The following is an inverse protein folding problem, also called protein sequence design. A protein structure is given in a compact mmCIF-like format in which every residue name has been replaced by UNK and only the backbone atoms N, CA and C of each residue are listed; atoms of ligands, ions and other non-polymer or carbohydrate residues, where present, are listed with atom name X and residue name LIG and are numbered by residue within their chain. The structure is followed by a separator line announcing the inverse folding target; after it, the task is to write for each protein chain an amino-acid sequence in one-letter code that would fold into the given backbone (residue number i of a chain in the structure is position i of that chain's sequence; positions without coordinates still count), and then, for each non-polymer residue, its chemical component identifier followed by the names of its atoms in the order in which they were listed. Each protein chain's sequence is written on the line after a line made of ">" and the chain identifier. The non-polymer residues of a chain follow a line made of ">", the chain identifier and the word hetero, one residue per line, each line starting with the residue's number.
data_IF_908639928895
#
_entry.id   IF_908639928895
#
_cell.length_a   1.000
_cell.length_b   1.000
_cell.length_c   1.000
_cell.angle_alpha   90.00
_cell.angle_beta   90.00
_cell.angle_gamma   90.00
#
_symmetry.space_group_name_H-M   'P 1'
#
loop_
_entity.id
_entity.type
_entity.pdbx_description
1 polymer ?
#
# COMPACT_ATOMS: atom_id res chain seq x y z
N UNK A 1 -22.69 5.95 -7.53
CA UNK A 1 -21.81 5.39 -7.97
C UNK A 1 -20.63 5.97 -7.63
N UNK A 2 -19.58 5.64 -7.24
CA UNK A 2 -18.23 5.87 -7.01
C UNK A 2 -16.88 5.00 -7.05
N UNK A 3 -15.61 5.41 -6.85
CA UNK A 3 -14.79 4.81 -7.05
C UNK A 3 -13.53 5.31 -7.06
N UNK A 4 -12.56 5.09 -6.58
CA UNK A 4 -11.18 5.20 -5.79
C UNK A 4 -9.72 4.90 -6.81
N UNK A 5 -9.34 5.83 -7.18
CA UNK A 5 -8.17 5.16 -8.10
C UNK A 5 -6.74 5.21 -7.69
N UNK A 6 -5.80 4.78 -7.39
CA UNK A 6 -4.48 5.15 -6.41
C UNK A 6 -2.99 4.53 -7.54
N UNK A 7 -2.54 5.44 -7.86
CA UNK A 7 -1.04 5.10 -8.57
C UNK A 7 0.15 5.48 -7.88
N UNK A 8 1.25 5.31 -8.11
CA UNK A 8 2.44 5.97 -7.27
C UNK A 8 2.55 7.88 -7.78
N UNK A 9 2.40 8.80 -7.07
CA UNK A 9 2.36 9.89 -7.17
C UNK A 9 0.92 10.28 -7.36
N UNK A 10 -0.25 9.43 -7.91
CA UNK A 10 -1.69 9.70 -8.29
C UNK A 10 -2.40 9.43 -7.43
N UNK A 11 -3.61 9.87 -7.23
CA UNK A 11 -5.22 9.38 -6.58
C UNK A 11 -6.09 10.23 -7.05
N UNK A 12 -7.18 9.13 -7.16
CA UNK A 12 -8.00 9.58 -7.62
C UNK A 12 -9.38 9.30 -7.59
N UNK A 13 -10.71 9.83 -7.01
CA UNK A 13 -11.90 9.82 -6.41
C UNK A 13 -12.58 10.31 -7.71
N UNK A 14 -14.13 9.40 -8.23
CA UNK A 14 -14.94 10.15 -8.90
C UNK A 14 -16.38 9.21 -7.96
N UNK A 15 -17.14 10.24 -8.41
CA UNK A 15 -19.16 10.36 -8.24
C UNK A 15 -19.28 10.75 -9.26
N UNK A 16 -20.52 9.86 -9.23
CA UNK A 16 -21.90 10.21 -10.37
C UNK A 16 -22.91 9.86 -9.43
N UNK A 17 -23.90 11.37 -8.78
CA UNK A 17 -24.95 10.99 -8.50
C UNK A 17 -26.47 11.17 -9.43
N UNK A 18 -26.86 10.41 -10.19
CA UNK A 18 -27.72 11.00 -10.98
C UNK A 18 -29.16 11.72 -11.13
N UNK A 19 -29.28 11.49 -9.46
CA UNK A 19 -30.61 12.30 -8.65
C UNK A 19 -30.46 13.75 -8.52
N UNK A 20 -29.06 13.94 -8.63
CA UNK A 20 -29.28 15.27 -8.54
C UNK A 20 -28.62 16.36 -10.12
N UNK A 21 -28.22 15.08 -11.08
CA UNK A 21 -27.76 15.47 -12.04
C UNK A 21 -26.19 16.29 -11.96
N UNK A 22 -25.42 15.28 -10.96
CA UNK A 22 -23.94 16.26 -10.35
C UNK A 22 -22.97 14.69 -10.64
N UNK A 23 -21.80 15.45 -11.03
CA UNK A 23 -20.97 14.44 -10.67
C UNK A 23 -19.86 14.98 -10.24
N UNK A 24 -18.45 14.52 -9.58
CA UNK A 24 -17.70 15.05 -8.80
C UNK A 24 -16.53 14.15 -9.55
N UNK A 25 -15.44 14.45 -9.58
CA UNK A 25 -13.88 14.47 -9.53
C UNK A 25 -12.88 14.98 -9.29
N UNK A 26 -11.77 14.20 -8.30
CA UNK A 26 -10.89 15.02 -7.56
C UNK A 26 -9.69 14.13 -7.98
N UNK A 27 -9.16 14.81 -8.47
CA UNK A 27 -7.34 14.30 -8.93
C UNK A 27 -5.96 14.64 -8.02
N UNK A 28 -5.41 14.02 -7.55
CA UNK A 28 -4.03 14.44 -7.17
C UNK A 28 -3.20 14.11 -7.41
N UNK A 29 -1.99 14.86 -7.47
CA UNK A 29 -0.61 14.52 -8.27
C UNK A 29 0.29 14.23 -7.35
N UNK A 30 0.39 13.86 -6.08
CA UNK A 30 1.22 13.95 -5.38
C UNK A 30 1.05 12.63 -4.07
N UNK A 31 2.29 12.11 -3.74
CA UNK A 31 1.89 10.88 -2.49
C UNK A 31 2.14 11.22 -1.40
N UNK A 32 0.31 11.76 -1.12
CA UNK A 32 0.09 12.03 0.51
C UNK A 32 -0.08 11.19 1.42
N UNK A 33 -0.18 11.43 2.61
CA UNK A 33 -0.39 10.24 4.13
C UNK A 33 -2.06 10.37 3.75
N UNK A 34 -2.50 9.11 4.13
CA UNK A 34 -3.97 8.84 3.47
C UNK A 34 -4.42 8.81 2.15
N UNK A 35 -5.50 8.89 1.95
CA UNK A 35 -6.80 8.82 0.80
C UNK A 35 -6.72 10.57 0.65
N UNK A 36 -5.69 11.39 -0.20
CA UNK A 36 -6.76 13.06 0.15
C UNK A 36 -7.42 13.39 -0.70
N UNK A 37 -7.67 12.13 -1.63
CA UNK A 37 -8.43 12.57 -2.83
C UNK A 37 -10.09 12.05 -2.67
N UNK A 38 -10.46 11.17 -1.61
CA UNK A 38 -11.07 10.69 -0.65
C UNK A 38 -11.60 11.68 -0.03
N UNK A 39 -10.89 12.36 1.06
CA UNK A 39 -10.80 13.51 1.95
C UNK A 39 -11.25 14.67 1.64
N UNK A 40 -10.77 14.97 0.28
CA UNK A 40 -11.94 15.91 -0.79
C UNK A 40 -13.35 16.14 -1.19
N UNK A 41 -13.01 14.97 -1.68
CA UNK A 41 -14.43 14.51 -2.20
C UNK A 41 -15.94 14.65 -1.17
N UNK A 42 -15.71 13.27 -0.25
CA UNK A 42 -16.09 13.53 0.79
C UNK A 42 -16.93 15.04 1.33
N UNK A 43 -16.38 16.13 1.94
CA UNK A 43 -17.40 17.35 2.04
C UNK A 43 -17.83 17.99 0.39
N UNK A 44 -17.40 17.76 -0.54
CA UNK A 44 -17.65 18.28 -1.75
C UNK A 44 -18.96 17.74 -1.95
N UNK A 45 -19.22 16.47 -1.38
CA UNK A 45 -20.23 15.49 -1.74
C UNK A 45 -21.45 15.69 -0.25
N UNK A 46 -20.35 16.26 0.67
CA UNK A 46 -22.13 16.87 1.86
C UNK A 46 -22.20 18.08 1.52
N UNK A 47 -21.69 18.89 0.67
CA UNK A 47 -22.14 20.61 0.40
C UNK A 47 -22.95 20.37 -0.62
N UNK A 48 -23.09 19.15 -1.69
CA UNK A 48 -23.96 18.88 -2.94
C UNK A 48 -25.11 18.23 -2.42
N UNK A 49 -25.45 17.44 -1.40
CA UNK A 49 -26.82 17.04 -1.17
C UNK A 49 -27.28 17.94 0.61
N UNK A 50 -26.43 19.06 0.65
CA UNK A 50 -26.97 19.31 1.57
C UNK A 50 -27.64 18.72 3.01
N UNK A 51 -26.11 18.09 3.51
CA UNK A 51 -26.23 17.18 4.87
C UNK A 51 -26.55 17.87 5.86
N UNK A 52 -27.50 17.31 6.90
CA UNK A 52 -28.20 18.95 7.80
C UNK A 52 -27.22 18.39 8.89
N UNK A 53 -26.15 17.32 9.07
CA UNK A 53 -25.03 17.21 10.24
C UNK A 53 -23.89 16.84 9.88
N UNK A 54 -23.38 17.85 9.27
CA UNK A 54 -22.20 17.40 8.57
C UNK A 54 -21.16 17.01 8.94
N UNK A 55 -20.33 16.11 8.42
CA UNK A 55 -19.17 15.77 9.52
C UNK A 55 -17.75 16.40 9.53
N UNK A 56 -16.63 16.56 10.10
CA UNK A 56 -15.54 17.03 10.57
C UNK A 56 -14.50 16.39 9.64
N UNK A 57 -14.61 16.46 8.29
CA UNK A 57 -13.40 16.35 7.66
C UNK A 57 -11.96 16.11 7.53
N UNK A 58 -11.88 17.71 8.47
CA UNK A 58 -10.46 17.96 8.58
C UNK A 58 -10.03 17.03 9.89
N UNK A 59 -10.68 16.95 11.02
CA UNK A 59 -10.37 16.35 12.17
C UNK A 59 -9.93 14.42 11.35
N UNK A 60 -10.73 13.90 10.58
CA UNK A 60 -11.18 12.59 10.10
C UNK A 60 -9.32 12.63 9.10
N UNK A 61 -9.54 13.44 8.22
CA UNK A 61 -8.44 13.41 7.54
C UNK A 61 -6.75 13.58 8.53
N UNK A 62 -6.93 14.18 9.47
CA UNK A 62 -5.91 14.19 10.21
C UNK A 62 -5.51 13.02 10.82
N UNK A 63 -6.63 12.59 11.87
CA UNK A 63 -6.86 11.15 11.62
C UNK A 63 -5.51 9.83 11.29
N UNK A 64 -6.67 9.78 9.83
CA UNK A 64 -6.26 8.91 8.57
C UNK A 64 -4.41 9.55 8.70
N UNK A 65 -4.12 10.28 8.20
CA UNK A 65 -2.81 10.84 7.56
C UNK A 65 -2.05 10.31 9.08
N UNK A 66 -2.43 10.80 10.23
CA UNK A 66 -1.44 10.51 11.47
C UNK A 66 -1.67 8.59 11.69
N UNK A 67 -2.64 7.76 11.46
CA UNK A 67 -2.69 6.22 11.20
C UNK A 67 -1.62 5.81 10.10
N UNK A 68 -1.86 6.63 9.02
CA UNK A 68 -0.86 6.16 7.92
C UNK A 68 0.27 6.30 8.26
N UNK A 69 1.02 7.28 9.00
CA UNK A 69 2.18 7.73 9.01
C UNK A 69 3.00 6.61 10.12
N UNK A 70 1.71 6.37 10.88
CA UNK A 70 2.44 5.59 11.91
C UNK A 70 2.33 3.58 11.82
N UNK A 71 1.48 3.79 10.55
CA UNK A 71 1.21 2.30 10.03
C UNK A 71 2.68 1.39 9.71
N UNK A 72 3.55 1.45 9.51
CA UNK A 72 5.25 0.95 9.39
C UNK A 72 5.50 0.39 10.06
N UNK A 73 5.73 1.42 11.57
CA UNK A 73 5.95 1.12 12.94
C UNK A 73 4.89 -0.31 13.56
N UNK A 74 3.29 0.02 13.60
CA UNK A 74 2.78 -0.82 13.80
C UNK A 74 3.02 -2.23 13.13
N UNK A 75 3.01 -2.08 11.52
CA UNK A 75 3.08 -3.10 11.48
C UNK A 75 4.36 -3.84 11.30
N UNK A 76 6.09 -3.38 11.71
CA UNK A 76 6.45 -3.54 12.68
C UNK A 76 6.37 -4.60 13.57
N UNK A 77 6.01 -3.79 14.71
CA UNK A 77 5.65 -4.36 15.69
C UNK A 77 4.46 -5.92 15.87
N UNK A 78 3.47 -5.57 14.73
CA UNK A 78 2.93 -6.74 15.09
C UNK A 78 3.73 -7.97 13.98
N UNK A 79 4.70 -7.63 13.13
CA UNK A 79 5.54 -8.66 12.96
C UNK A 79 6.36 -9.47 13.35
N UNK A 80 7.01 -8.51 14.39
CA UNK A 80 8.00 -9.11 15.62
C UNK A 80 7.00 -9.31 16.56
N UNK A 81 5.81 -9.51 17.24
CA UNK A 81 5.00 -10.65 18.18
C UNK A 81 4.54 -11.35 17.60
N UNK A 82 4.30 -11.67 15.76
CA UNK A 82 4.28 -12.73 15.26
C UNK A 82 4.97 -13.90 14.75
N UNK A 83 6.27 -13.30 15.33
CA UNK A 83 7.71 -13.91 14.92
C UNK A 83 7.68 -15.40 16.15
N UNK A 84 6.85 -16.38 15.30
CA UNK A 84 7.27 -17.47 15.91
C UNK A 84 8.89 -18.59 16.00
N UNK A 85 9.38 -18.62 17.11
CA UNK A 85 10.54 -19.24 17.40
C UNK A 85 10.43 -20.73 16.32
N UNK A 86 10.08 -20.87 15.32
CA UNK A 86 9.57 -22.32 14.87
C UNK A 86 10.98 -22.63 13.68
N UNK A 87 11.69 -23.57 14.03
CA UNK A 87 12.51 -23.80 13.36
C UNK A 87 12.48 -24.18 11.90
N UNK A 88 13.17 -23.75 10.91
CA UNK A 88 12.65 -24.34 9.03
C UNK A 88 12.82 -25.30 8.96
N UNK A 89 11.56 -25.64 8.68
CA UNK A 89 10.54 -26.46 7.97
C UNK A 89 11.52 -26.90 6.64
N UNK A 90 12.22 -26.20 6.00
CA UNK A 90 12.78 -26.59 4.74
C UNK A 90 14.20 -25.85 4.95
N UNK A 91 15.19 -26.63 3.74
CA UNK A 91 15.93 -26.13 3.75
C UNK A 91 15.85 -24.68 2.77
N UNK A 92 17.18 -23.75 2.87
CA UNK A 92 17.34 -22.46 2.21
C UNK A 92 16.93 -22.40 0.39
N UNK A 93 17.62 -23.78 0.10
CA UNK A 93 17.48 -23.57 -1.58
C UNK A 93 16.31 -23.95 -1.44
N UNK A 94 14.97 -24.59 -0.97
CA UNK A 94 13.94 -24.97 -1.62
C UNK A 94 13.45 -23.60 -1.72
N UNK A 95 13.43 -22.32 -1.29
CA UNK A 95 13.25 -21.10 -1.37
C UNK A 95 13.61 -20.51 -2.77
N UNK A 96 14.92 -21.00 -3.55
CA UNK A 96 15.07 -20.01 -4.31
C UNK A 96 14.42 -20.31 -5.64
N UNK A 97 14.73 -19.63 -6.92
CA UNK A 97 14.09 -19.42 -8.24
C UNK A 97 13.36 -18.33 -8.40
N UNK A 98 12.81 -18.34 -9.70
CA UNK A 98 12.17 -17.27 -10.29
C UNK A 98 10.53 -17.52 -10.28
N UNK A 99 10.16 -16.22 -9.45
CA UNK A 99 8.77 -16.27 -8.90
C UNK A 99 7.97 -15.06 -10.09
N UNK A 100 7.23 -15.31 -10.50
CA UNK A 100 6.08 -14.31 -11.50
C UNK A 100 4.88 -15.03 -11.71
N UNK A 101 3.94 -13.41 -11.27
CA UNK A 101 2.86 -13.54 -11.74
C UNK A 101 2.78 -13.49 -13.28
N UNK A 102 1.80 -14.61 -13.63
CA UNK A 102 1.73 -14.82 -15.27
C UNK A 102 0.82 -13.28 -15.64
N UNK A 103 -0.03 -13.02 -14.70
CA UNK A 103 -0.92 -11.79 -15.27
C UNK A 103 -0.68 -10.36 -15.28
N UNK A 104 0.08 -10.29 -14.57
CA UNK A 104 0.78 -8.70 -13.67
C UNK A 104 2.34 -8.25 -13.86
N UNK A 105 3.39 -8.82 -15.09
CA UNK A 105 4.54 -8.51 -15.15
C UNK A 105 4.83 -8.48 -13.96
N UNK A 106 4.87 -8.90 -12.85
CA UNK A 106 5.65 -8.55 -11.71
C UNK A 106 6.81 -10.10 -11.82
N UNK A 107 8.22 -9.96 -11.36
CA UNK A 107 9.11 -11.01 -11.54
C UNK A 107 9.48 -10.48 -9.79
N UNK A 108 10.23 -11.87 -8.94
CA UNK A 108 10.72 -11.81 -7.92
C UNK A 108 12.11 -12.78 -8.23
N UNK A 109 13.30 -12.81 -8.05
CA UNK A 109 14.21 -13.75 -7.78
C UNK A 109 14.44 -13.80 -6.68
N UNK A 110 14.57 -15.19 -6.11
CA UNK A 110 15.01 -15.29 -4.56
C UNK A 110 16.22 -16.15 -5.18
N UNK A 111 17.38 -15.82 -4.60
CA UNK A 111 18.67 -15.96 -4.37
C UNK A 111 19.36 -16.74 -3.12
N UNK A 112 20.69 -17.32 -2.69
CA UNK A 112 20.88 -17.38 -1.41
C UNK A 112 22.53 -16.19 -2.12
N UNK A 113 22.71 -15.61 -0.98
CA UNK A 113 23.87 -14.55 -0.81
C UNK A 113 25.15 -15.52 -1.51
N UNK A 114 25.94 -15.22 -1.87
CA UNK A 114 27.11 -15.78 -2.86
C UNK A 114 28.09 -15.93 -1.78
N UNK A 115 28.56 -15.46 -0.77
CA UNK A 115 29.49 -14.92 -0.39
C UNK A 115 29.48 -14.85 1.32
N UNK A 116 28.43 -15.30 2.05
CA UNK A 116 28.65 -15.70 3.37
C UNK A 116 29.29 -17.36 4.12
N UNK A 117 29.81 -17.12 5.35
CA UNK A 117 29.99 -18.43 6.20
C UNK A 117 28.42 -19.18 6.48
N UNK A 118 27.15 -18.94 6.28
CA UNK A 118 25.96 -18.55 6.66
C UNK A 118 25.14 -18.12 5.58
N UNK A 119 24.48 -19.36 4.84
CA UNK A 119 23.51 -18.79 3.35
C UNK A 119 22.51 -18.05 4.07
N UNK A 120 22.52 -16.84 3.39
CA UNK A 120 21.44 -16.17 3.68
C UNK A 120 20.57 -15.89 2.49
N UNK A 121 19.15 -15.41 1.92
CA UNK A 121 18.05 -15.53 1.13
C UNK A 121 18.19 -13.79 0.61
N UNK A 122 18.10 -13.63 -0.71
CA UNK A 122 18.22 -12.22 -1.22
C UNK A 122 17.16 -12.06 -2.42
N UNK A 123 16.35 -11.22 -2.15
CA UNK A 123 14.94 -11.34 -3.07
C UNK A 123 15.50 -9.81 -3.89
N UNK A 124 15.71 -10.29 -5.18
CA UNK A 124 15.66 -9.31 -6.17
C UNK A 124 14.13 -8.68 -7.05
N UNK A 125 14.06 -7.53 -7.03
CA UNK A 125 12.40 -7.07 -7.60
C UNK A 125 12.57 -7.23 -9.05
N UNK A 126 11.81 -7.52 -9.85
CA UNK A 126 12.25 -7.43 -11.33
C UNK A 126 13.32 -7.74 -11.80
N UNK A 127 14.16 -9.08 -11.07
CA UNK A 127 14.85 -9.53 -11.29
C UNK A 127 16.11 -8.87 -11.49
N UNK A 128 16.15 -7.46 -10.92
CA UNK A 128 17.13 -6.26 -11.21
C UNK A 128 17.91 -6.40 -10.07
N UNK A 129 19.46 -6.31 -9.93
CA UNK A 129 20.47 -6.26 -9.11
C UNK A 129 20.49 -5.10 -8.15
N UNK A 130 20.07 -3.91 -8.84
CA UNK A 130 19.89 -2.48 -8.05
C UNK A 130 18.42 -2.68 -7.44
N UNK A 131 17.65 -3.28 -7.38
CA UNK A 131 16.32 -3.74 -6.34
C UNK A 131 16.78 -5.63 -5.58
N UNK A 132 18.21 -5.41 -5.08
CA UNK A 132 18.42 -6.67 -4.11
C UNK A 132 18.35 -6.09 -2.75
N UNK A 133 17.76 -6.60 -2.21
CA UNK A 133 17.06 -7.08 -0.67
C UNK A 133 17.58 -8.27 0.05
N UNK A 134 18.10 -8.24 1.24
CA UNK A 134 18.78 -9.22 1.46
C UNK A 134 16.88 -9.54 2.94
N UNK A 135 16.67 -10.78 3.25
CA UNK A 135 15.56 -11.67 3.98
C UNK A 135 15.62 -11.47 4.94
N UNK A 136 16.77 -11.61 5.44
CA UNK A 136 17.03 -11.78 6.78
C UNK A 136 17.71 -10.92 7.54
N UNK A 137 17.30 -10.43 8.63
CA UNK A 137 17.27 -9.96 9.97
C UNK A 137 15.97 -10.46 11.26
#
# INVERSE_FOLDING_TARGET
>A
MFHGGSLAGYTTFFSIIPELNVSIVVLINSIALGDPAGWIHQPALETIIETKKPNDYVALAEEAAFSHASSIARILIDLQKARKDIPLQRPLSDFTGLYRDPNQNFVALVRQTPETTEPQLQILFQARESQAWNLTQ
#
